data_IF_543790251243
#
_entry.id   IF_543790251243
#
_cell.length_a   1.000
_cell.length_b   1.000
_cell.length_c   1.000
_cell.angle_alpha   90.00
_cell.angle_beta   90.00
_cell.angle_gamma   90.00
#
_symmetry.space_group_name_H-M   'P 1'
#
loop_
_entity.id
_entity.type
_entity.pdbx_description
1 polymer ?
#
# COMPACT_ATOMS: atom_id res chain seq x y z
N UNK A 1 16.23 -6.83 20.45
CA UNK A 1 15.70 -5.74 19.12
C UNK A 1 14.18 -5.90 20.11
N UNK A 2 13.82 -4.83 20.55
CA UNK A 2 12.49 -4.75 21.16
C UNK A 2 11.33 -5.09 20.29
N UNK A 3 10.36 -6.14 20.76
CA UNK A 3 8.95 -7.05 19.79
C UNK A 3 8.56 -5.82 18.88
N UNK A 4 8.41 -5.48 17.65
CA UNK A 4 7.75 -4.71 16.79
C UNK A 4 6.35 -4.70 17.25
N UNK A 5 5.67 -3.50 18.01
CA UNK A 5 4.83 -3.67 18.12
C UNK A 5 3.21 -3.26 16.83
N UNK A 6 3.16 -4.72 16.55
CA UNK A 6 2.13 -4.15 15.66
C UNK A 6 0.60 -3.74 15.54
N UNK A 7 0.16 -3.09 14.83
CA UNK A 7 -1.62 -2.80 15.30
C UNK A 7 -2.26 -3.53 13.58
N UNK A 8 -3.45 -3.96 14.86
CA UNK A 8 -4.23 -4.68 13.46
C UNK A 8 -5.48 -3.80 13.18
N UNK A 9 -5.58 -3.64 11.75
CA UNK A 9 -6.61 -3.01 10.96
C UNK A 9 -7.56 -3.72 10.24
N UNK A 10 -9.00 -4.17 10.68
CA UNK A 10 -9.78 -5.07 10.36
C UNK A 10 -11.14 -4.30 10.39
N UNK A 11 -11.85 -4.79 9.20
CA UNK A 11 -13.35 -4.55 8.22
C UNK A 11 -14.48 -5.40 9.50
N UNK A 12 -15.46 -6.04 9.33
CA UNK A 12 -16.47 -6.16 9.83
C UNK A 12 -16.30 -7.76 9.41
N UNK A 13 -16.12 -8.74 10.72
CA UNK A 13 -15.65 -10.09 9.94
C UNK A 13 -14.41 -10.44 9.72
N UNK A 14 -13.86 -9.39 9.28
CA UNK A 14 -11.96 -9.94 9.32
C UNK A 14 -11.59 -10.63 10.13
N UNK A 15 -10.34 -11.16 10.17
CA UNK A 15 -9.38 -11.48 11.09
C UNK A 15 -8.11 -11.65 10.64
N UNK A 16 -7.17 -11.35 12.09
CA UNK A 16 -5.63 -11.29 12.32
C UNK A 16 -5.67 -12.39 13.34
N UNK A 17 -5.05 -13.24 13.05
CA UNK A 17 -4.54 -14.51 14.40
C UNK A 17 -3.40 -13.99 14.24
N UNK A 18 -3.03 -14.71 15.62
CA UNK A 18 -1.26 -14.55 15.97
C UNK A 18 -1.47 -16.31 15.89
N UNK A 19 -0.12 -16.98 15.31
CA UNK A 19 -0.12 -18.12 14.77
C UNK A 19 1.70 -18.63 15.23
N UNK A 20 1.66 -19.52 15.76
CA UNK A 20 3.28 -20.18 16.38
C UNK A 20 4.80 -19.07 15.51
N UNK A 21 4.32 -19.21 14.20
CA UNK A 21 5.27 -18.59 13.26
C UNK A 21 5.13 -16.80 12.77
N UNK A 22 3.86 -16.47 13.14
CA UNK A 22 3.55 -15.12 12.68
C UNK A 22 1.99 -14.96 13.00
N UNK A 23 1.66 -14.78 11.22
CA UNK A 23 0.06 -14.20 11.38
C UNK A 23 -0.65 -14.58 9.93
N UNK A 24 -1.98 -14.44 10.80
CA UNK A 24 -2.87 -15.45 10.00
C UNK A 24 -3.74 -14.13 9.43
N UNK A 25 -4.09 -13.64 8.09
CA UNK A 25 -4.55 -12.67 7.73
C UNK A 25 -5.92 -13.12 7.20
N UNK A 26 -7.34 -12.98 6.84
CA UNK A 26 -8.50 -13.25 6.39
C UNK A 26 -9.71 -12.53 6.65
N UNK A 27 -10.13 -12.89 5.82
CA UNK A 27 -11.26 -11.47 4.88
C UNK A 27 -12.38 -12.70 4.48
N UNK A 28 -13.88 -12.50 5.14
CA UNK A 28 -14.74 -12.85 4.54
C UNK A 28 -15.11 -12.82 3.30
N UNK A 29 -15.89 -13.94 2.23
CA UNK A 29 -16.34 -13.11 0.79
C UNK A 29 -17.50 -12.73 1.24
N UNK A 30 -17.92 -11.91 0.06
CA UNK A 30 -18.96 -11.12 -0.13
C UNK A 30 -18.84 -10.60 -1.38
N UNK A 31 -20.12 -9.69 -1.76
CA UNK A 31 -20.15 -8.53 -2.67
C UNK A 31 -18.85 -7.38 -2.96
N UNK A 32 -18.93 -7.32 -4.33
CA UNK A 32 -18.07 -6.60 -4.75
C UNK A 32 -17.75 -5.03 -4.82
N UNK A 33 -18.66 -4.63 -4.62
CA UNK A 33 -18.91 -2.64 -3.77
C UNK A 33 -18.36 -2.69 -2.30
N UNK A 34 -18.55 -3.63 -1.51
CA UNK A 34 -17.93 -3.45 0.01
C UNK A 34 -16.47 -3.57 0.33
N UNK A 35 -15.24 -2.50 0.67
CA UNK A 35 -14.23 -2.65 0.91
C UNK A 35 -14.31 -3.84 2.42
N UNK A 36 -13.45 -4.80 1.81
CA UNK A 36 -12.85 -5.44 3.09
C UNK A 36 -11.56 -5.49 3.54
N UNK A 37 -10.80 -4.80 4.77
CA UNK A 37 -9.19 -5.17 4.96
C UNK A 37 -8.85 -6.35 6.13
N UNK A 38 -7.79 -7.11 6.09
CA UNK A 38 -7.26 -7.26 7.32
C UNK A 38 -5.80 -7.18 6.97
N UNK A 39 -5.50 -6.15 8.15
CA UNK A 39 -4.17 -5.48 7.88
C UNK A 39 -3.53 -5.53 9.31
N UNK A 40 -1.85 -5.41 9.04
CA UNK A 40 -0.76 -5.45 10.11
C UNK A 40 -0.13 -4.18 10.01
N UNK A 41 0.27 -3.39 10.56
CA UNK A 41 1.25 -2.09 10.39
C UNK A 41 1.38 -1.79 11.38
N UNK A 42 2.61 -1.11 11.86
CA UNK A 42 3.21 -0.45 13.12
C UNK A 42 3.06 1.16 12.96
N UNK A 43 2.70 1.90 12.10
CA UNK A 43 2.99 3.65 11.71
C UNK A 43 1.53 4.30 11.63
N UNK A 44 0.58 3.16 11.27
CA UNK A 44 -0.98 3.77 11.21
C UNK A 44 -1.01 5.50 12.22
N UNK A 45 -1.02 4.70 13.43
CA UNK A 45 -1.28 5.81 14.48
C UNK A 45 0.24 6.85 14.63
N UNK A 46 1.35 6.55 13.96
CA UNK A 46 2.31 7.42 14.14
C UNK A 46 2.53 8.54 13.44
N UNK A 47 3.07 9.86 13.44
CA UNK A 47 3.63 10.80 12.61
C UNK A 47 4.60 10.37 11.89
N UNK A 48 4.93 10.77 10.66
CA UNK A 48 6.03 10.08 9.91
C UNK A 48 7.35 10.58 10.28
N UNK A 49 7.78 11.63 11.29
CA UNK A 49 8.47 11.52 12.01
C UNK A 49 9.15 10.67 13.39
N UNK A 50 7.97 9.44 13.29
CA UNK A 50 8.01 8.43 14.21
C UNK A 50 8.03 7.39 13.93
N UNK A 51 7.85 7.44 12.36
CA UNK A 51 7.97 5.75 11.85
C UNK A 51 9.10 5.18 11.90
N UNK A 52 8.83 3.86 12.88
CA UNK A 52 9.93 2.95 13.60
C UNK A 52 10.80 2.76 12.49
N UNK A 53 10.71 2.34 11.27
CA UNK A 53 11.69 2.24 10.09
C UNK A 53 12.38 3.35 9.56
N UNK A 54 13.89 3.67 9.69
CA UNK A 54 14.95 4.20 9.12
C UNK A 54 16.17 3.27 8.76
N UNK A 55 16.63 4.18 7.47
CA UNK A 55 18.03 3.53 6.69
C UNK A 55 19.14 3.76 7.89
N UNK A 56 20.13 2.59 7.73
CA UNK A 56 19.85 1.48 6.97
C UNK A 56 18.93 0.63 7.54
N UNK A 57 18.14 -0.75 6.66
CA UNK A 57 17.46 -1.40 7.49
C UNK A 57 17.62 -2.58 6.58
N UNK A 58 17.42 -3.97 6.65
CA UNK A 58 17.35 -5.21 6.53
C UNK A 58 15.81 -5.58 6.59
N UNK A 59 15.28 -6.09 5.92
CA UNK A 59 13.77 -6.54 6.12
C UNK A 59 13.94 -8.18 5.02
N UNK A 60 13.22 -9.12 5.69
CA UNK A 60 13.19 -9.91 5.80
C UNK A 60 11.62 -10.42 6.26
N UNK A 61 11.12 -11.39 5.11
CA UNK A 61 9.53 -11.90 5.24
C UNK A 61 9.30 -12.95 4.23
N UNK A 62 8.78 -14.05 5.14
CA UNK A 62 8.29 -15.05 4.44
C UNK A 62 6.70 -15.21 4.35
N UNK A 63 6.06 -15.30 3.35
CA UNK A 63 4.48 -15.04 2.94
C UNK A 63 4.24 -16.03 2.02
N UNK A 64 2.90 -16.46 2.56
CA UNK A 64 2.16 -17.08 1.46
C UNK A 64 0.75 -16.45 1.46
N UNK A 65 -0.20 -17.16 0.58
CA UNK A 65 -1.44 -17.04 0.04
C UNK A 65 -2.17 -18.53 0.31
N UNK A 66 -3.06 -18.33 0.81
CA UNK A 66 -4.01 -20.00 1.24
C UNK A 66 -4.66 -20.41 -0.29
N UNK A 67 -4.20 -19.55 -1.35
CA UNK A 67 -4.71 -19.97 -2.54
C UNK A 67 -3.51 -19.15 -3.87
N UNK A 68 -3.79 -19.69 -5.04
CA UNK A 68 -3.41 -18.97 -6.07
C UNK A 68 -3.76 -18.28 -6.57
N UNK A 69 -5.34 -18.36 -6.57
CA UNK A 69 -6.24 -17.26 -6.82
C UNK A 69 -7.35 -17.16 -5.89
N UNK A 70 -6.58 -15.86 -5.32
CA UNK A 70 -7.20 -15.31 -4.00
C UNK A 70 -7.87 -14.02 -4.54
N UNK A 71 -8.82 -13.79 -4.70
CA UNK A 71 -9.29 -12.31 -5.49
C UNK A 71 -9.17 -11.02 -4.18
N UNK A 72 -8.84 -10.07 -5.70
CA UNK A 72 -8.78 -8.77 -4.74
C UNK A 72 -7.24 -8.48 -4.78
N UNK A 73 -6.71 -7.87 -3.66
CA UNK A 73 -5.60 -7.78 -3.43
C UNK A 73 -4.75 -7.92 -2.30
N UNK A 74 -3.37 -8.49 -2.25
CA UNK A 74 -2.51 -8.68 -0.82
C UNK A 74 -1.28 -8.52 -1.08
N UNK A 75 -0.21 -7.99 -0.10
CA UNK A 75 1.02 -8.13 -0.67
C UNK A 75 1.43 -7.59 1.25
N UNK A 76 2.53 -7.35 0.89
CA UNK A 76 3.26 -6.70 2.38
C UNK A 76 4.40 -5.79 1.76
N UNK A 77 4.94 -4.81 2.31
CA UNK A 77 6.02 -3.82 2.18
C UNK A 77 6.43 -2.88 3.04
N UNK A 78 7.69 -2.05 2.70
CA UNK A 78 7.62 -0.91 3.51
C UNK A 78 7.81 0.18 2.93
N UNK A 79 6.20 1.09 3.28
CA UNK A 79 6.12 2.19 2.56
C UNK A 79 6.11 3.58 3.73
N UNK A 80 5.70 4.66 2.85
CA UNK A 80 5.76 6.03 3.68
C UNK A 80 4.47 6.29 3.78
N UNK A 81 3.22 5.71 3.32
CA UNK A 81 2.01 5.76 3.89
C UNK A 81 1.61 7.20 2.74
N UNK A 82 1.25 7.09 1.70
CA UNK A 82 1.36 8.08 1.02
C UNK A 82 -0.35 8.74 0.61
N UNK A 83 -1.17 8.11 1.63
CA UNK A 83 -2.49 8.18 1.38
C UNK A 83 -3.08 9.08 2.64
N UNK A 84 -2.92 10.30 2.45
CA UNK A 84 -3.15 11.19 3.71
C UNK A 84 -4.54 11.80 3.79
N UNK A 85 -5.24 11.28 3.19
CA UNK A 85 -7.03 11.45 2.72
C UNK A 85 -8.03 10.65 2.89
N UNK A 86 -7.24 9.38 3.13
CA UNK A 86 -8.36 8.63 3.18
C UNK A 86 -9.33 8.24 4.16
N UNK A 87 -10.55 8.47 3.89
CA UNK A 87 -11.82 8.11 4.31
C UNK A 87 -12.05 6.63 3.98
N UNK A 88 -11.18 5.62 4.94
CA UNK A 88 -11.38 4.36 5.09
C UNK A 88 -10.42 3.45 4.54
N UNK A 89 -9.31 4.04 4.17
CA UNK A 89 -7.84 3.40 4.26
C UNK A 89 -7.13 3.00 5.42
N UNK A 90 -7.70 3.11 6.77
CA UNK A 90 -6.82 3.03 7.80
C UNK A 90 -5.63 4.08 8.40
N UNK A 91 -5.41 4.88 7.31
CA UNK A 91 -4.45 6.00 7.23
C UNK A 91 -5.22 7.83 8.61
N UNK A 92 -4.29 7.81 8.64
CA UNK A 92 -4.38 8.81 10.04
C UNK A 92 -5.15 10.32 8.94
N UNK A 93 -6.60 10.78 9.02
CA UNK A 93 -7.30 11.76 8.53
C UNK A 93 -6.36 12.90 8.29
N UNK A 94 -5.85 13.34 9.17
CA UNK A 94 -5.44 14.37 9.38
C UNK A 94 -3.90 14.84 8.93
N UNK A 95 -3.04 13.84 8.08
CA UNK A 95 -2.09 13.56 7.92
C UNK A 95 -1.86 14.23 6.12
N UNK A 96 -0.75 15.20 5.62
CA UNK A 96 -0.94 15.52 4.48
C UNK A 96 -0.46 14.44 3.29
N UNK A 97 -1.23 14.36 2.67
CA UNK A 97 -0.35 13.29 1.39
C UNK A 97 0.66 13.78 0.98
N UNK A 98 1.48 12.16 0.62
CA UNK A 98 2.90 12.18 0.03
C UNK A 98 3.34 11.49 -0.67
N UNK A 99 4.18 11.93 -2.10
CA UNK A 99 4.48 11.14 -3.00
C UNK A 99 5.02 9.63 -2.18
N UNK A 100 4.73 8.64 -3.06
CA UNK A 100 4.78 7.33 -2.36
C UNK A 100 6.42 6.82 -2.69
N UNK A 101 7.15 6.62 -1.21
CA UNK A 101 8.16 5.62 -1.40
C UNK A 101 8.02 4.72 -0.90
N UNK A 102 8.13 3.32 -1.53
CA UNK A 102 8.41 2.10 -1.19
C UNK A 102 8.60 0.49 -1.97
N UNK A 103 8.69 -0.06 -0.86
CA UNK A 103 9.08 -1.69 -1.22
C UNK A 103 7.90 -2.27 -1.41
N UNK A 104 7.47 -3.13 -2.42
CA UNK A 104 6.56 -3.97 -2.35
C UNK A 104 6.51 -4.95 -2.93
N UNK A 105 5.95 -5.78 -2.15
CA UNK A 105 5.75 -7.34 -2.72
C UNK A 105 4.12 -7.42 -2.80
N UNK A 106 3.48 -7.90 -3.55
CA UNK A 106 2.08 -7.50 -4.06
C UNK A 106 1.47 -8.33 -5.04
N UNK A 107 0.73 -8.94 -4.76
CA UNK A 107 -0.50 -9.42 -5.79
C UNK A 107 -2.04 -9.20 -5.88
N UNK A 108 -2.19 -9.22 -7.08
CA UNK A 108 -3.27 -8.79 -7.20
C UNK A 108 -3.76 -9.59 -8.54
N UNK A 109 -5.24 -10.08 -8.23
CA UNK A 109 -6.30 -10.85 -9.14
C UNK A 109 -6.73 -10.95 -10.49
N UNK A 110 -7.61 -11.51 -11.27
CA UNK A 110 -7.53 -10.71 -12.48
C UNK A 110 -8.61 -9.21 -11.81
N UNK A 111 -9.50 -9.44 -11.35
CA UNK A 111 -10.60 -8.83 -10.82
C UNK A 111 -9.91 -7.58 -9.95
N UNK A 112 -9.30 -6.76 -10.31
CA UNK A 112 -8.21 -5.47 -9.89
C UNK A 112 -8.29 -4.33 -10.93
N UNK A 113 -8.53 -3.11 -10.21
CA UNK A 113 -8.31 -2.14 -10.96
C UNK A 113 -6.68 -1.12 -11.04
N UNK A 114 -6.04 -1.67 -10.64
CA UNK A 114 -4.63 -1.76 -10.76
C UNK A 114 -3.73 -1.93 -11.75
N UNK A 115 -3.01 -0.87 -12.06
CA UNK A 115 -1.76 -0.61 -13.22
C UNK A 115 -0.63 -0.17 -12.83
N UNK A 116 0.26 -1.38 -12.49
CA UNK A 116 1.75 -1.27 -12.50
C UNK A 116 2.34 -0.94 -13.67
N UNK A 117 2.72 0.39 -13.81
CA UNK A 117 3.64 0.70 -15.11
C UNK A 117 4.84 0.47 -14.94
N UNK A 118 5.59 -0.38 -15.57
CA UNK A 118 7.27 -0.72 -15.09
C UNK A 118 7.79 0.29 -16.19
N UNK A 119 8.94 0.94 -15.40
CA UNK A 119 10.11 1.81 -16.64
C UNK A 119 11.52 0.24 -16.11
N UNK A 120 11.77 0.46 -17.55
CA UNK A 120 12.71 -0.58 -17.40
C UNK A 120 13.76 0.38 -18.97
N UNK A 121 14.34 1.03 -18.61
CA UNK A 121 15.39 1.94 -19.20
C UNK A 121 14.20 3.13 -20.04
N UNK A 122 14.40 3.92 -20.49
CA UNK A 122 14.14 5.24 -21.35
C UNK A 122 12.89 4.65 -22.20
N UNK A 123 12.46 3.63 -22.57
CA UNK A 123 11.25 2.96 -23.23
C UNK A 123 10.61 2.15 -22.16
N UNK A 124 8.85 2.18 -22.49
CA UNK A 124 8.32 1.55 -22.11
C UNK A 124 8.09 0.44 -22.26
N UNK A 125 8.67 -0.94 -22.40
CA UNK A 125 9.42 -1.73 -23.55
C UNK A 125 8.17 -3.17 -22.45
N UNK A 126 7.48 -2.90 -21.87
CA UNK A 126 6.36 -3.82 -21.17
C UNK A 126 4.90 -3.31 -20.91
N UNK A 127 4.14 -4.04 -21.84
CA UNK A 127 2.65 -3.61 -21.34
C UNK A 127 2.55 -3.97 -19.56
N UNK A 128 1.77 -2.67 -18.87
CA UNK A 128 1.33 -3.24 -17.64
C UNK A 128 0.67 -4.05 -17.39
N UNK A 129 1.75 -4.81 -16.33
CA UNK A 129 0.99 -6.38 -15.73
C UNK A 129 -0.44 -5.51 -14.78
N UNK A 130 -1.51 -5.93 -15.23
CA UNK A 130 -2.50 -5.41 -14.76
C UNK A 130 -3.09 -6.38 -13.33
N UNK A 131 -2.48 -7.67 -13.03
CA UNK A 131 -2.65 -8.38 -12.15
C UNK A 131 -1.36 -9.67 -12.23
N UNK A 132 -1.48 -10.23 -11.33
CA UNK A 132 -0.12 -11.82 -10.38
C UNK A 132 0.32 -10.90 -9.96
N UNK A 133 1.65 -11.67 -9.73
CA UNK A 133 2.49 -11.22 -8.22
C UNK A 133 3.76 -10.22 -8.54
N UNK A 134 3.55 -8.99 -7.85
CA UNK A 134 5.05 -7.95 -8.43
C UNK A 134 6.10 -7.71 -7.26
N UNK A 135 6.96 -7.69 -7.65
CA UNK A 135 8.13 -7.15 -5.75
C UNK A 135 8.74 -6.19 -6.97
N UNK A 136 8.25 -4.62 -6.63
CA UNK A 136 9.03 -3.68 -7.14
C UNK A 136 9.15 -2.27 -6.25
N UNK A 137 10.08 -1.15 -6.18
CA UNK A 137 10.48 -0.68 -5.58
C UNK A 137 10.22 0.73 -6.16
N UNK A 138 9.41 1.58 -5.23
CA UNK A 138 8.65 3.11 -5.75
C UNK A 138 9.45 4.25 -5.37
N UNK A 139 10.25 5.12 -6.27
CA UNK A 139 10.49 5.89 -5.73
C UNK A 139 10.02 7.27 -6.34
N UNK A 140 9.40 8.21 -5.72
CA UNK A 140 9.22 9.77 -6.38
C UNK A 140 9.96 10.41 -6.53
N UNK A 141 9.54 11.49 -7.34
CA UNK A 141 10.54 12.16 -7.42
C UNK A 141 10.82 13.25 -6.40
N UNK A 142 11.74 13.81 -6.62
CA UNK A 142 11.41 15.02 -5.38
C UNK A 142 10.66 16.34 -5.94
N UNK A 143 9.67 16.52 -4.73
CA UNK A 143 8.74 17.60 -5.48
C UNK A 143 9.39 18.69 -4.50
N UNK A 144 9.20 19.85 -5.95
CA UNK A 144 9.62 21.54 -6.34
C UNK A 144 8.30 22.13 -5.71
N UNK A 145 9.29 22.93 -5.04
CA UNK A 145 7.95 23.89 -4.32
C UNK A 145 6.75 24.53 -5.68
N UNK A 146 7.75 25.04 -6.51
CA UNK A 146 6.94 25.33 -7.85
C UNK A 146 6.09 24.50 -8.59
N UNK A 147 5.50 23.22 -8.11
CA UNK A 147 4.94 22.35 -8.85
C UNK A 147 3.58 23.06 -7.61
N UNK A 148 3.33 23.30 -6.90
CA UNK A 148 2.34 23.99 -6.01
C UNK A 148 1.67 25.42 -6.64
N UNK A 149 2.48 26.33 -6.72
CA UNK A 149 2.16 27.43 -7.88
C UNK A 149 1.49 27.16 -9.10
N UNK A 150 2.26 25.63 -10.29
CA UNK A 150 1.57 25.67 -11.02
C UNK A 150 0.03 24.81 -10.82
N UNK A 151 -0.23 24.08 -10.13
CA UNK A 151 -1.54 23.65 -9.17
C UNK A 151 -2.60 24.60 -9.31
N UNK A 152 -2.45 25.66 -8.68
CA UNK A 152 -3.22 26.81 -8.54
C UNK A 152 -3.12 27.36 -9.94
N UNK A 153 -2.28 28.02 -10.20
CA UNK A 153 -2.15 28.46 -11.53
C UNK A 153 -3.13 27.96 -12.66
N UNK A 154 -3.13 26.76 -12.64
CA UNK A 154 -4.23 26.01 -14.06
C UNK A 154 -5.11 25.19 -13.35
N UNK A 155 -6.43 25.60 -13.59
CA UNK A 155 -7.46 25.12 -13.48
C UNK A 155 -7.81 23.92 -13.80
N UNK A 156 -7.83 22.75 -13.07
CA UNK A 156 -8.14 21.28 -12.95
C UNK A 156 -9.80 21.58 -14.24
N UNK A 157 -9.48 21.65 -14.85
CA UNK A 157 -10.75 21.29 -15.79
C UNK A 157 -11.91 20.70 -15.04
N UNK A 158 -12.69 20.93 -14.39
CA UNK A 158 -14.16 20.31 -14.16
C UNK A 158 -14.32 20.39 -15.40
N UNK A 159 -14.30 18.98 -15.82
CA UNK A 159 -15.17 18.50 -16.88
C UNK A 159 -16.68 17.93 -16.14
N UNK A 160 -17.98 19.27 -16.71
CA UNK A 160 -19.24 19.06 -16.33
C UNK A 160 -19.32 17.52 -17.02
#
# INVERSE_FOLDING_TARGET
MAPQKLTKFISPGARVDEVPHGWRLSIPAGDADKYRNAQLDDYARLSRRRFPHRFPLTFSLLARTSSDSIPGTWGFGLWNDPFGFSLGFGGNPFRLPALPNAVWFFGASKENYLSFGGRVGEAVSRPPVANGFIAQTFRSPKFHLSLIQAGLAFPFSRKV
#
